data_IF_734982704004
#
_entry.id   IF_734982704004
#
_cell.length_a   1.000
_cell.length_b   1.000
_cell.length_c   1.000
_cell.angle_alpha   90.00
_cell.angle_beta   90.00
_cell.angle_gamma   90.00
#
_symmetry.space_group_name_H-M   'P 1'
#
loop_
_entity.id
_entity.type
_entity.pdbx_description
1 polymer ?
#
# COMPACT_ATOMS: atom_id res chain seq x y z
N UNK A 1 -44.74 -2.18 46.01
CA UNK A 1 -43.36 -3.04 45.45
C UNK A 1 -42.58 -1.63 44.44
N UNK A 2 -41.33 -1.00 44.78
CA UNK A 2 -40.70 -0.46 44.05
C UNK A 2 -39.66 -1.11 43.25
N UNK A 3 -39.87 -1.52 42.06
CA UNK A 3 -39.12 -2.09 41.72
C UNK A 3 -37.77 -1.15 41.46
N UNK A 4 -36.56 -1.91 42.14
CA UNK A 4 -35.42 -1.61 41.71
C UNK A 4 -34.53 -1.50 40.64
N UNK A 5 -34.99 -0.27 39.79
CA UNK A 5 -34.29 0.03 38.36
C UNK A 5 -33.15 0.44 38.30
N UNK A 6 -32.53 0.86 39.70
CA UNK A 6 -30.72 0.95 39.70
C UNK A 6 -30.18 -0.08 39.46
N UNK A 7 -30.09 -1.32 39.99
CA UNK A 7 -29.36 -2.13 39.35
C UNK A 7 -29.77 -3.24 38.21
N UNK A 8 -30.39 -2.73 37.25
CA UNK A 8 -31.09 -3.21 35.63
C UNK A 8 -30.29 -2.24 34.85
N UNK A 9 -30.18 -0.96 34.92
CA UNK A 9 -29.71 0.09 34.21
C UNK A 9 -28.05 -0.32 34.53
N UNK A 10 -27.10 0.12 35.94
CA UNK A 10 -26.13 -0.36 35.82
C UNK A 10 -25.69 -1.82 35.36
N UNK A 11 -26.42 -2.84 35.18
CA UNK A 11 -26.10 -4.01 34.31
C UNK A 11 -25.91 -3.53 33.20
N UNK A 12 -26.91 -3.60 32.39
CA UNK A 12 -26.79 -2.82 31.03
C UNK A 12 -26.06 -1.42 30.84
N UNK A 13 -25.45 -0.99 31.43
CA UNK A 13 -23.95 -0.16 31.26
C UNK A 13 -22.88 -0.77 31.64
N UNK A 14 -22.49 -1.85 32.08
CA UNK A 14 -21.71 -2.39 32.04
C UNK A 14 -21.64 -3.59 31.41
N UNK A 15 -22.81 -4.51 30.80
CA UNK A 15 -22.55 -4.93 29.68
C UNK A 15 -22.72 -4.41 28.47
N UNK A 16 -22.57 -3.20 28.07
CA UNK A 16 -22.37 -2.43 27.43
C UNK A 16 -21.23 -1.98 26.76
N UNK A 17 -20.66 -1.51 28.46
CA UNK A 17 -19.01 -1.22 28.50
C UNK A 17 -18.09 -2.72 28.15
N UNK A 18 -18.25 -3.88 28.53
CA UNK A 18 -17.83 -5.05 28.22
C UNK A 18 -17.83 -6.01 26.83
N UNK A 19 -18.76 -4.95 26.22
CA UNK A 19 -19.11 -5.73 24.68
C UNK A 19 -18.54 -4.82 23.48
N UNK A 20 -17.67 -3.36 24.13
CA UNK A 20 -17.33 -2.53 23.23
C UNK A 20 -15.23 -3.45 23.26
N UNK A 21 -15.30 -4.47 22.59
CA UNK A 21 -13.77 -4.90 21.92
C UNK A 21 -13.59 -3.62 20.88
N UNK A 22 -12.90 -2.69 20.85
CA UNK A 22 -12.46 -1.30 20.15
C UNK A 22 -11.31 -2.15 19.99
N UNK A 23 -11.17 -2.73 18.67
CA UNK A 23 -9.97 -2.81 18.09
C UNK A 23 -9.09 -1.75 17.69
N UNK A 24 -8.08 -1.22 18.84
CA UNK A 24 -7.82 -0.10 18.63
C UNK A 24 -6.42 -0.88 17.63
N UNK A 25 -6.08 0.11 16.65
CA UNK A 25 -4.68 -0.35 15.67
C UNK A 25 -3.91 0.81 16.79
N UNK A 26 -2.65 -0.54 17.68
CA UNK A 26 -2.03 0.11 18.40
C UNK A 26 -1.46 1.76 17.95
N UNK A 27 -1.03 2.33 18.73
CA UNK A 27 -0.65 3.64 18.62
C UNK A 27 1.51 3.92 18.21
N UNK A 28 0.85 4.42 17.02
CA UNK A 28 1.98 3.97 16.35
C UNK A 28 2.78 3.48 15.15
N UNK A 29 1.35 2.60 14.96
CA UNK A 29 1.34 1.28 13.46
C UNK A 29 0.23 2.14 13.01
N UNK A 30 0.67 1.86 11.61
CA UNK A 30 0.13 1.94 10.40
C UNK A 30 -0.71 1.05 9.84
N UNK A 31 -2.03 1.50 9.03
CA UNK A 31 -3.27 0.24 8.98
C UNK A 31 -2.20 -0.41 7.68
N UNK A 32 -1.73 -0.39 7.08
CA UNK A 32 -0.76 -1.22 6.05
C UNK A 32 0.19 -1.94 6.19
N UNK A 33 0.82 -1.94 7.51
CA UNK A 33 1.66 -2.80 8.11
C UNK A 33 1.14 -4.49 8.37
N UNK A 34 -0.15 -4.83 8.06
CA UNK A 34 -0.63 -5.98 8.27
C UNK A 34 -0.88 -6.17 6.72
N UNK A 35 -0.29 -5.42 5.75
CA UNK A 35 -0.62 -5.97 4.52
C UNK A 35 0.59 -6.62 4.13
N UNK A 36 0.88 -7.22 2.68
CA UNK A 36 2.24 -7.14 2.34
C UNK A 36 2.49 -9.13 2.39
N UNK A 37 1.42 -10.01 2.38
CA UNK A 37 1.76 -11.83 2.14
C UNK A 37 3.19 -11.77 1.09
N UNK A 38 3.59 -12.93 1.29
CA UNK A 38 4.50 -13.23 0.54
C UNK A 38 3.83 -12.91 -1.22
N UNK A 39 4.52 -12.03 -2.05
CA UNK A 39 4.25 -12.08 -3.15
C UNK A 39 2.73 -10.83 -3.33
N UNK A 40 2.66 -10.40 -2.13
CA UNK A 40 1.57 -8.98 -2.71
C UNK A 40 2.63 -8.41 -2.77
N UNK A 41 1.89 -6.80 -3.41
CA UNK A 41 2.46 -5.44 -3.81
C UNK A 41 1.74 -4.86 -3.10
N UNK A 42 2.70 -4.37 -1.97
CA UNK A 42 1.81 -3.18 -0.86
C UNK A 42 1.91 -2.07 -1.58
N UNK A 43 0.98 -0.55 -1.74
CA UNK A 43 1.28 0.31 -2.53
C UNK A 43 0.65 1.21 -1.26
N UNK A 44 1.09 2.35 -1.02
CA UNK A 44 0.55 3.20 -0.11
C UNK A 44 0.79 4.80 -1.00
N UNK A 45 -0.19 5.79 -0.62
CA UNK A 45 0.46 7.09 -1.89
C UNK A 45 -0.66 7.84 -0.89
N UNK A 46 0.49 9.37 -0.12
CA UNK A 46 -0.18 10.51 0.33
C UNK A 46 -1.59 10.99 -0.57
N UNK A 47 -2.44 11.26 -0.05
CA UNK A 47 -3.38 11.32 -0.95
C UNK A 47 -3.57 13.41 -1.07
N UNK A 48 -3.12 13.16 -0.20
CA UNK A 48 -3.12 15.43 0.54
C UNK A 48 -2.01 16.09 -0.37
N UNK A 49 -0.49 15.20 -1.12
CA UNK A 49 0.04 15.43 -2.11
C UNK A 49 -0.02 15.56 -3.30
N UNK A 50 -1.28 14.88 -4.01
CA UNK A 50 -1.68 14.33 -5.12
C UNK A 50 -1.22 15.36 -6.23
N UNK A 51 -1.91 16.17 -5.62
CA UNK A 51 -0.82 17.69 -6.98
C UNK A 51 0.53 17.65 -7.15
N UNK A 52 1.37 17.19 -6.04
CA UNK A 52 2.76 16.69 -6.28
C UNK A 52 3.41 15.55 -6.58
N UNK A 53 2.09 14.92 -7.13
CA UNK A 53 2.35 13.37 -7.72
C UNK A 53 2.11 13.94 -9.66
N UNK A 54 2.56 13.37 -10.36
CA UNK A 54 2.06 13.68 -11.93
C UNK A 54 0.64 12.95 -12.01
N UNK A 55 -0.14 12.67 -11.24
CA UNK A 55 -1.61 11.48 -11.26
C UNK A 55 -2.88 12.37 -11.73
N UNK A 56 -3.31 12.17 -12.52
CA UNK A 56 -4.40 12.77 -12.99
C UNK A 56 -5.55 12.06 -12.49
N UNK A 57 -6.24 12.82 -11.44
CA UNK A 57 -7.79 11.87 -11.06
C UNK A 57 -8.60 12.77 -12.07
N UNK A 58 -9.58 12.38 -12.47
CA UNK A 58 -10.69 12.86 -13.38
C UNK A 58 -11.70 13.57 -12.15
N UNK A 59 -12.09 15.02 -12.37
CA UNK A 59 -12.74 15.61 -11.37
C UNK A 59 -14.40 14.95 -11.32
N UNK A 60 -14.59 14.20 -10.52
CA UNK A 60 -16.06 13.71 -10.39
C UNK A 60 -16.50 13.81 -8.78
N UNK A 61 -17.41 13.08 -8.62
CA UNK A 61 -17.77 12.80 -7.10
C UNK A 61 -17.23 12.53 -6.31
N UNK A 62 -16.13 11.73 -6.97
CA UNK A 62 -14.77 11.20 -5.86
C UNK A 62 -13.85 11.88 -5.38
N UNK A 63 -13.66 13.59 -5.67
CA UNK A 63 -13.17 14.61 -5.39
C UNK A 63 -13.11 14.91 -3.83
N UNK A 64 -14.58 14.76 -3.71
CA UNK A 64 -14.77 15.67 -2.08
C UNK A 64 -14.66 14.27 -1.31
N UNK A 65 -14.38 12.93 -1.78
CA UNK A 65 -13.90 12.02 -1.03
C UNK A 65 -12.42 12.17 -0.25
N UNK A 66 -12.00 12.02 -1.63
CA UNK A 66 -10.58 12.33 -1.82
C UNK A 66 -10.18 13.47 -0.77
N UNK A 67 -10.68 14.64 -0.53
CA UNK A 67 -10.15 15.66 -0.02
C UNK A 67 -10.34 15.49 1.57
N UNK A 68 -10.87 14.25 1.93
CA UNK A 68 -11.12 13.95 2.89
C UNK A 68 -9.94 13.00 3.57
N UNK A 69 -9.40 12.16 2.33
CA UNK A 69 -8.21 11.16 2.67
C UNK A 69 -7.06 11.94 2.85
N UNK A 70 -6.41 11.56 3.52
CA UNK A 70 -4.87 11.35 3.50
C UNK A 70 -3.95 10.60 3.39
N UNK A 71 -4.38 9.69 3.21
CA UNK A 71 -3.42 8.06 2.55
C UNK A 71 -4.04 6.92 1.80
N UNK A 72 -3.75 6.36 0.60
CA UNK A 72 -4.56 5.61 0.47
C UNK A 72 -3.61 4.24 1.01
N UNK A 73 -3.95 3.60 0.74
CA UNK A 73 -3.02 1.73 0.94
C UNK A 73 -3.71 0.86 0.15
N UNK A 74 -2.77 0.19 -0.83
CA UNK A 74 -3.52 -0.90 -1.72
C UNK A 74 -2.73 -2.02 -1.54
N UNK A 75 -2.99 -3.19 -1.30
CA UNK A 75 -2.56 -4.59 -1.87
C UNK A 75 -2.96 -5.35 -2.56
N UNK A 76 -2.25 -5.70 -3.92
CA UNK A 76 -2.50 -6.80 -5.08
C UNK A 76 -2.05 -8.12 -4.79
N UNK A 77 -2.95 -9.01 -5.10
CA UNK A 77 -2.35 -10.18 -4.75
C UNK A 77 -2.75 -11.38 -6.10
N UNK A 78 -2.30 -12.16 -6.54
CA UNK A 78 -2.59 -13.24 -7.47
C UNK A 78 -3.99 -14.33 -7.28
N UNK A 79 -5.50 -14.15 -7.28
CA UNK A 79 -6.33 -14.17 -6.78
C UNK A 79 -5.99 -16.52 -6.89
N UNK A 80 -5.81 -16.27 -8.17
CA UNK A 80 -5.22 -17.38 -8.44
C UNK A 80 -3.90 -18.44 -7.98
N UNK A 81 -2.92 -17.55 -7.78
CA UNK A 81 -1.49 -18.23 -6.85
C UNK A 81 -0.73 -18.95 -8.54
N UNK A 82 -0.62 -17.87 -9.35
CA UNK A 82 -0.39 -18.56 -10.86
C UNK A 82 1.31 -18.67 -10.42
N UNK A 83 1.79 -20.10 -10.93
CA UNK A 83 3.40 -19.97 -11.02
C UNK A 83 3.65 -19.09 -12.35
N UNK A 84 4.24 -17.87 -11.72
CA UNK A 84 4.74 -16.55 -12.38
C UNK A 84 6.28 -16.91 -12.95
N UNK A 85 6.20 -16.96 -14.28
CA UNK A 85 7.69 -17.33 -14.75
C UNK A 85 8.38 -15.81 -14.48
N UNK A 86 9.51 -15.90 -13.60
CA UNK A 86 10.31 -15.09 -13.37
C UNK A 86 10.79 -14.33 -14.63
N UNK A 87 11.03 -14.95 -15.64
CA UNK A 87 11.18 -14.07 -17.01
C UNK A 87 10.29 -13.39 -17.35
N UNK A 88 9.06 -13.81 -17.19
CA UNK A 88 8.09 -13.06 -17.28
C UNK A 88 7.65 -11.43 -17.03
N UNK A 89 7.48 -10.24 -16.90
CA UNK A 89 7.24 -8.85 -16.32
C UNK A 89 5.66 -9.12 -15.83
N UNK A 90 5.99 -8.55 -14.39
CA UNK A 90 4.84 -8.86 -13.48
C UNK A 90 3.05 -7.98 -14.82
N UNK A 91 2.45 -8.95 -15.02
CA UNK A 91 1.04 -8.65 -15.38
C UNK A 91 0.10 -8.74 -14.08
N UNK A 92 -0.35 -6.86 -13.76
CA UNK A 92 -1.21 -6.83 -12.78
C UNK A 92 -2.44 -6.87 -12.61
N UNK A 93 -2.95 -7.20 -14.36
CA UNK A 93 -4.12 -7.00 -15.10
C UNK A 93 -5.35 -7.95 -14.63
N UNK A 94 -4.62 -9.48 -14.11
CA UNK A 94 -5.79 -10.49 -13.44
C UNK A 94 -5.12 -10.11 -11.80
N UNK A 95 -4.83 -9.61 -11.11
CA UNK A 95 -4.75 -9.37 -9.40
C UNK A 95 -5.56 -8.83 -9.22
N UNK A 96 -6.50 -9.46 -8.04
CA UNK A 96 -7.45 -8.33 -6.87
C UNK A 96 -6.98 -7.72 -6.09
N UNK A 97 -7.68 -6.85 -5.38
CA UNK A 97 -6.62 -5.77 -4.86
C UNK A 97 -7.41 -5.92 -3.35
N UNK A 98 -7.20 -5.21 -2.38
CA UNK A 98 -8.26 -4.55 -0.81
C UNK A 98 -6.37 -3.78 -0.63
N UNK A 99 -7.46 -3.42 0.35
CA UNK A 99 -6.96 -1.59 0.66
C UNK A 99 -8.07 -1.20 2.13
N UNK A 100 -7.73 0.22 2.80
CA UNK A 100 -7.86 1.35 2.89
C UNK A 100 -7.86 2.34 2.29
N UNK A 101 -8.69 3.63 2.63
CA UNK A 101 -8.87 4.90 2.81
C UNK A 101 -8.24 5.49 4.39
N UNK A 102 -7.16 6.13 4.64
CA UNK A 102 -7.08 6.63 5.65
C UNK A 102 -7.51 8.29 5.92
N UNK A 103 -8.38 8.62 6.62
CA UNK A 103 -8.06 10.50 7.19
C UNK A 103 -9.76 10.43 7.71
N UNK A 104 -10.21 12.06 7.82
CA UNK A 104 -11.51 12.41 8.00
C UNK A 104 -12.61 11.68 7.28
N UNK A 105 -12.68 10.88 7.83
CA UNK A 105 -14.32 9.63 7.42
C UNK A 105 -14.84 9.23 8.61
N UNK A 106 -16.02 10.20 8.63
CA UNK A 106 -16.96 9.90 9.54
C UNK A 106 -17.88 8.22 9.02
N UNK A 107 -17.59 7.31 9.63
CA UNK A 107 -17.89 6.03 10.04
C UNK A 107 -19.31 6.07 9.76
N UNK A 108 -20.19 6.44 10.67
CA UNK A 108 -21.97 6.70 10.52
C UNK A 108 -22.47 7.01 10.00
N UNK A 109 -21.58 8.18 9.36
CA UNK A 109 -22.14 9.01 7.90
C UNK A 109 -22.04 8.63 6.39
N UNK A 110 -20.51 8.19 6.25
CA UNK A 110 -20.41 7.21 5.51
C UNK A 110 -21.47 5.61 5.06
N UNK A 111 -21.36 5.00 6.01
CA UNK A 111 -21.76 3.68 6.12
C UNK A 111 -23.54 4.19 5.85
N UNK A 112 -24.12 4.66 5.82
CA UNK A 112 -25.29 5.32 6.07
C UNK A 112 -25.74 6.06 4.68
N UNK A 113 -24.59 6.83 4.60
CA UNK A 113 -24.91 7.17 2.45
C UNK A 113 -24.56 6.02 2.01
N UNK A 114 -23.91 5.04 2.27
CA UNK A 114 -23.80 3.83 1.56
C UNK A 114 -25.03 3.28 1.53
N UNK A 115 -25.48 2.89 2.66
CA UNK A 115 -26.98 2.08 2.39
C UNK A 115 -27.99 3.00 1.76
N UNK A 116 -28.20 4.23 1.88
CA UNK A 116 -29.33 4.76 1.05
C UNK A 116 -28.70 5.02 -0.43
N UNK A 117 -28.16 4.86 -0.72
CA UNK A 117 -27.47 4.69 -2.52
C UNK A 117 -27.86 3.53 -3.25
N UNK A 118 -28.70 3.95 -4.12
CA UNK A 118 -29.37 2.04 -4.84
C UNK A 118 -28.11 1.32 -5.56
N UNK A 119 -26.96 2.10 -6.10
CA UNK A 119 -25.70 1.07 -6.52
C UNK A 119 -25.03 0.88 -5.52
N UNK A 120 -24.89 0.96 -4.22
CA UNK A 120 -24.81 -0.28 -3.49
C UNK A 120 -26.27 -1.18 -2.76
N UNK A 121 -24.99 -2.20 -2.08
CA UNK A 121 -26.14 -3.28 -1.92
C UNK A 121 -25.63 -3.80 -0.42
N UNK A 122 -26.09 -3.91 0.59
CA UNK A 122 -26.04 -3.98 1.75
C UNK A 122 -25.20 -5.72 1.88
N UNK A 123 -24.36 -6.00 2.03
CA UNK A 123 -24.05 -7.73 2.11
C UNK A 123 -23.74 -8.20 3.92
N UNK A 124 -23.95 -9.20 4.29
CA UNK A 124 -24.00 -9.79 5.84
C UNK A 124 -23.72 -10.94 5.48
N UNK A 125 -22.28 -11.47 5.87
CA UNK A 125 -21.76 -13.11 5.77
C UNK A 125 -20.95 -12.27 7.43
N UNK A 126 -22.33 -13.59 7.80
CA UNK A 126 -21.90 -14.33 9.69
C UNK A 126 -22.29 -12.88 10.49
N UNK A 127 -21.04 -12.22 10.82
CA UNK A 127 -20.84 -10.86 11.81
C UNK A 127 -20.06 -9.84 10.92
N UNK A 128 -19.76 -10.12 9.76
CA UNK A 128 -19.45 -9.09 9.00
C UNK A 128 -20.06 -8.57 8.13
N UNK A 129 -20.30 -6.78 8.19
CA UNK A 129 -21.09 -5.98 7.45
C UNK A 129 -20.70 -5.60 5.94
N UNK A 130 -20.89 -5.58 4.32
CA UNK A 130 -20.28 -3.98 4.01
C UNK A 130 -21.26 -3.94 2.58
N UNK A 131 -20.26 -3.13 2.00
CA UNK A 131 -21.56 -2.67 0.83
C UNK A 131 -20.95 -2.95 -0.24
N UNK A 132 -21.66 -3.77 -1.64
CA UNK A 132 -21.27 -4.38 -2.55
C UNK A 132 -21.42 -3.11 -3.57
N UNK A 133 -20.68 -2.95 -4.92
CA UNK A 133 -21.20 -2.22 -5.50
C UNK A 133 -20.54 -2.99 -7.28
N UNK A 134 -21.93 -3.31 -7.87
CA UNK A 134 -21.55 -4.28 -9.15
C UNK A 134 -20.76 -3.68 -10.14
N UNK A 135 -21.09 -2.42 -10.60
CA UNK A 135 -20.31 -1.82 -11.91
C UNK A 135 -19.42 -1.47 -11.32
N UNK A 136 -18.72 -1.04 -10.41
CA UNK A 136 -16.91 -0.72 -9.99
C UNK A 136 -16.67 -1.90 -9.64
N UNK A 137 -17.42 -3.27 -9.23
CA UNK A 137 -16.53 -4.68 -8.46
C UNK A 137 -16.07 -4.11 -7.60
N UNK A 138 -16.76 -3.59 -6.47
CA UNK A 138 -15.77 -3.10 -5.13
C UNK A 138 -16.93 -3.48 -3.73
N UNK A 139 -16.31 -4.29 -2.44
CA UNK A 139 -16.98 -4.06 -1.74
C UNK A 139 -15.98 -2.80 -0.69
N UNK A 140 -17.02 -2.22 0.07
CA UNK A 140 -16.65 -1.36 0.92
C UNK A 140 -17.23 -1.01 2.29
N UNK A 141 -16.70 -0.73 3.38
CA UNK A 141 -17.38 -0.45 4.52
C UNK A 141 -16.47 0.30 5.79
N UNK A 142 -16.80 1.35 6.04
CA UNK A 142 -16.29 2.27 7.39
C UNK A 142 -16.08 1.56 8.00
N UNK A 143 -15.15 0.71 8.72
CA UNK A 143 -14.94 -0.11 9.76
C UNK A 143 -14.86 1.04 11.11
N UNK A 144 -14.15 2.08 10.96
CA UNK A 144 -13.93 3.25 12.22
C UNK A 144 -14.01 4.65 11.79
N UNK A 145 -14.03 5.18 13.07
CA UNK A 145 -13.95 6.69 12.55
C UNK A 145 -12.55 6.71 11.56
N UNK A 146 -12.03 7.42 10.86
CA UNK A 146 -11.18 7.68 9.99
C UNK A 146 -10.16 6.28 9.01
N UNK A 147 -11.04 5.26 9.11
CA UNK A 147 -10.82 4.11 8.07
C UNK A 147 -11.86 3.80 7.13
N UNK A 148 -11.95 4.09 5.79
CA UNK A 148 -12.85 2.94 5.03
C UNK A 148 -11.79 1.53 4.56
N UNK A 149 -12.16 0.51 5.09
CA UNK A 149 -11.62 -0.70 4.00
C UNK A 149 -12.62 -0.73 2.56
N UNK A 150 -11.91 -1.47 1.48
CA UNK A 150 -12.35 -1.38 0.32
C UNK A 150 -11.77 -3.07 -0.20
N UNK A 151 -12.23 -3.50 -1.09
CA UNK A 151 -12.03 -4.63 -1.86
C UNK A 151 -12.31 -5.11 -2.85
N UNK A 152 -11.71 -5.77 -3.83
CA UNK A 152 -12.33 -6.00 -5.48
C UNK A 152 -13.02 -7.07 -5.16
N UNK A 153 -12.38 -8.18 -4.21
CA UNK A 153 -13.31 -9.41 -4.05
C UNK A 153 -13.13 -10.12 -2.62
N UNK A 154 -13.68 -10.76 -1.59
CA UNK A 154 -13.94 -11.51 -0.82
C UNK A 154 -12.79 -10.54 0.37
N UNK A 155 -13.89 -9.44 0.53
CA UNK A 155 -13.94 -8.26 1.59
C UNK A 155 -13.72 -9.11 2.52
N UNK A 156 -14.52 -9.74 3.13
CA UNK A 156 -14.61 -10.72 4.29
C UNK A 156 -13.23 -11.20 4.68
N UNK A 157 -12.22 -11.74 4.21
CA UNK A 157 -10.95 -11.97 4.18
C UNK A 157 -10.17 -11.12 4.28
N UNK A 158 -10.09 -9.89 3.33
CA UNK A 158 -9.55 -8.34 3.94
C UNK A 158 -9.77 -7.70 4.70
N UNK A 159 -10.93 -8.05 5.55
CA UNK A 159 -10.78 -7.40 6.99
C UNK A 159 -10.74 -8.36 7.86
N UNK A 160 -11.14 -9.50 8.10
CA UNK A 160 -9.99 -10.38 9.06
C UNK A 160 -8.37 -10.20 8.73
N UNK A 161 -8.02 -10.25 7.79
CA UNK A 161 -6.30 -9.83 7.73
C UNK A 161 -5.58 -9.20 7.92
N UNK A 162 -6.37 -7.82 7.41
CA UNK A 162 -5.90 -6.12 7.75
C UNK A 162 -6.42 -5.62 8.80
N UNK A 163 -7.51 -5.72 9.08
CA UNK A 163 -7.99 -4.85 10.66
C UNK A 163 -8.18 -6.08 11.74
N UNK A 164 -9.14 -6.87 11.77
CA UNK A 164 -9.63 -8.18 13.06
C UNK A 164 -8.72 -8.93 13.65
N UNK A 165 -7.89 -9.58 12.96
CA UNK A 165 -7.17 -10.63 13.04
C UNK A 165 -5.72 -10.08 12.36
N UNK A 166 -5.54 -8.88 12.80
CA UNK A 166 -4.47 -8.03 11.52
C UNK A 166 -2.98 -8.41 12.49
N UNK A 167 -1.97 -8.60 11.90
CA UNK A 167 -0.68 -9.58 12.15
C UNK A 167 0.40 -8.46 11.36
N UNK A 168 1.19 -7.60 12.24
CA UNK A 168 2.49 -6.81 11.54
C UNK A 168 3.15 -7.73 10.62
N UNK A 169 3.57 -7.14 9.21
CA UNK A 169 4.59 -7.97 8.29
C UNK A 169 5.22 -7.11 7.69
N UNK A 170 4.69 -5.67 7.72
CA UNK A 170 6.04 -4.52 7.18
C UNK A 170 6.36 -4.09 8.77
N UNK A 171 8.12 -4.36 9.03
CA UNK A 171 8.74 -3.74 9.99
C UNK A 171 8.52 -2.05 10.02
N UNK A 172 8.60 -1.49 11.20
CA UNK A 172 7.99 -0.42 11.41
C UNK A 172 8.91 0.59 10.65
N UNK A 173 10.11 0.98 11.08
CA UNK A 173 10.75 1.45 10.08
C UNK A 173 10.61 1.61 8.68
N UNK A 174 10.10 0.53 8.40
CA UNK A 174 10.00 0.49 7.16
C UNK A 174 8.84 0.95 6.31
N UNK A 175 7.68 0.91 7.50
CA UNK A 175 6.11 1.60 6.94
C UNK A 175 6.32 2.95 7.55
N UNK A 176 7.06 3.39 8.29
CA UNK A 176 7.40 4.87 9.34
C UNK A 176 8.07 5.51 7.35
N UNK A 177 9.04 5.05 6.88
CA UNK A 177 9.08 5.71 5.81
C UNK A 177 8.49 5.47 4.39
N UNK A 178 7.28 4.42 4.30
CA UNK A 178 6.80 5.06 3.12
C UNK A 178 5.30 5.51 3.80
N UNK A 179 5.27 5.83 4.65
CA UNK A 179 3.32 6.92 5.95
C UNK A 179 4.50 8.07 5.36
N UNK A 180 6.20 8.39 5.66
CA UNK A 180 6.60 9.83 5.20
C UNK A 180 6.61 10.49 3.73
N UNK A 181 6.42 9.30 2.91
CA UNK A 181 6.68 9.11 1.42
C UNK A 181 5.52 9.80 0.66
N UNK A 182 6.01 10.17 -0.53
CA UNK A 182 4.61 10.61 -1.69
C UNK A 182 3.89 9.27 -1.98
N UNK A 183 4.76 8.33 -2.63
CA UNK A 183 4.54 7.22 -2.65
C UNK A 183 5.63 5.56 -2.22
N UNK A 184 4.76 5.38 -1.67
CA UNK A 184 5.88 3.96 -0.91
C UNK A 184 5.09 2.65 -1.69
N UNK A 185 6.13 1.97 -1.83
CA UNK A 185 5.84 0.03 -2.33
C UNK A 185 6.27 -0.32 -1.54
N UNK A 186 5.74 -1.64 -1.38
CA UNK A 186 6.40 -2.61 -0.78
C UNK A 186 6.39 -3.92 -1.33
N UNK A 187 7.15 -5.19 -1.09
CA UNK A 187 7.15 -6.89 -1.78
C UNK A 187 7.79 -7.54 -0.50
N UNK A 188 7.35 -8.24 -0.36
CA UNK A 188 7.85 -9.48 0.36
C UNK A 188 8.18 -10.63 -0.25
N UNK A 189 9.47 -11.17 -0.44
CA UNK A 189 9.75 -12.12 -1.39
C UNK A 189 8.82 -12.38 -3.04
N UNK A 190 9.64 -11.10 -3.66
CA UNK A 190 8.87 -11.07 -5.15
C UNK A 190 9.39 -12.23 -6.01
N UNK A 191 7.56 -12.56 -6.38
CA UNK A 191 7.85 -13.43 -7.88
C UNK A 191 8.30 -13.07 -8.86
N UNK A 192 8.31 -11.92 -9.41
CA UNK A 192 8.21 -10.83 -10.45
C UNK A 192 9.01 -9.64 -10.21
N UNK A 193 9.98 -9.08 -11.29
CA UNK A 193 10.10 -7.94 -11.23
C UNK A 193 9.10 -7.06 -11.36
N UNK A 194 9.02 -5.74 -10.44
CA UNK A 194 8.58 -4.18 -10.96
C UNK A 194 9.74 -3.59 -11.67
N UNK A 195 8.99 -2.77 -13.08
CA UNK A 195 9.94 -2.33 -13.66
C UNK A 195 9.62 -0.74 -12.88
N UNK A 196 10.59 -0.67 -12.14
CA UNK A 196 10.81 1.00 -11.23
C UNK A 196 12.02 1.86 -12.11
N UNK A 197 12.02 1.44 -12.92
CA UNK A 197 13.91 2.16 -13.60
C UNK A 197 14.61 1.26 -12.90
N UNK A 198 14.99 0.31 -12.32
CA UNK A 198 16.10 -0.20 -11.82
C UNK A 198 16.55 -1.53 -12.56
N UNK A 199 17.05 -1.82 -13.64
CA UNK A 199 16.84 -2.97 -14.70
C UNK A 199 18.14 -3.92 -13.27
N UNK A 200 17.44 -4.47 -12.52
CA UNK A 200 17.64 -6.19 -11.84
C UNK A 200 17.67 -7.22 -12.91
N UNK A 201 18.81 -7.50 -12.61
CA UNK A 201 19.15 -8.92 -13.31
C UNK A 201 17.68 -9.51 -12.89
N UNK A 202 17.12 -11.05 -13.40
CA UNK A 202 15.81 -11.58 -13.01
C UNK A 202 15.97 -12.72 -12.40
N UNK A 203 18.01 -13.40 -12.75
CA UNK A 203 18.41 -14.22 -11.77
C UNK A 203 18.34 -13.58 -10.32
N UNK A 204 18.11 -12.43 -10.14
CA UNK A 204 18.69 -12.17 -8.45
C UNK A 204 17.21 -12.36 -7.91
N UNK A 205 16.21 -12.29 -8.35
CA UNK A 205 14.62 -12.29 -8.03
C UNK A 205 14.25 -13.43 -6.86
N UNK A 206 14.42 -14.48 -7.21
CA UNK A 206 14.57 -15.44 -6.34
C UNK A 206 15.19 -15.36 -4.72
N UNK A 207 15.76 -14.71 -5.14
CA UNK A 207 16.96 -14.38 -3.97
C UNK A 207 16.48 -13.01 -2.95
N UNK A 208 15.69 -12.26 -3.15
CA UNK A 208 15.31 -11.15 -3.02
C UNK A 208 14.33 -11.66 -1.68
N UNK A 209 14.71 -11.19 -0.65
CA UNK A 209 13.31 -11.50 0.94
C UNK A 209 12.56 -10.42 1.03
N UNK A 210 12.84 -8.96 0.79
CA UNK A 210 11.92 -7.84 0.72
C UNK A 210 12.43 -6.86 -0.22
N UNK A 211 11.18 -5.79 -1.19
CA UNK A 211 11.77 -4.70 -1.56
C UNK A 211 10.51 -3.33 -0.89
N UNK A 212 11.27 -2.36 -0.74
CA UNK A 212 10.83 -1.19 -0.32
C UNK A 212 11.34 0.04 -0.93
N UNK A 213 10.37 0.63 -2.00
CA UNK A 213 10.58 1.75 -3.04
C UNK A 213 10.08 2.91 -2.40
N UNK A 214 10.17 4.37 -2.11
CA UNK A 214 9.41 5.42 -2.03
C UNK A 214 10.04 6.59 -2.94
N UNK A 215 9.07 7.11 -3.18
CA UNK A 215 9.07 8.53 -4.12
C UNK A 215 9.26 9.27 -3.02
N UNK A 216 10.22 10.50 -2.73
CA UNK A 216 10.69 11.59 -2.20
C UNK A 216 11.00 12.52 -2.87
N UNK A 217 10.24 14.23 -2.05
CA UNK A 217 10.26 14.89 -2.66
C UNK A 217 11.85 15.70 -2.58
N UNK A 218 13.03 16.34 -3.29
CA UNK A 218 14.01 16.25 -3.09
C UNK A 218 14.15 17.98 -3.64
N UNK A 219 12.87 19.03 -3.16
CA UNK A 219 13.02 20.53 -3.17
C UNK A 219 13.36 20.80 -4.59
N UNK A 220 14.11 21.39 -5.00
CA UNK A 220 14.78 21.96 -6.16
C UNK A 220 15.49 20.76 -7.32
N UNK A 221 15.66 19.63 -7.22
CA UNK A 221 16.04 18.55 -7.32
C UNK A 221 14.79 17.77 -7.95
N UNK A 222 13.76 17.90 -7.85
CA UNK A 222 12.61 17.21 -8.50
C UNK A 222 12.30 15.78 -7.63
N UNK A 223 11.54 14.75 -7.74
CA UNK A 223 11.64 13.48 -7.31
C UNK A 223 12.48 12.73 -7.39
N UNK A 224 12.84 11.90 -6.22
CA UNK A 224 13.60 11.48 -5.98
C UNK A 224 13.08 9.98 -5.72
N UNK A 225 13.75 8.41 -5.94
CA UNK A 225 13.77 7.13 -5.52
C UNK A 225 14.43 7.06 -4.38
N UNK A 226 14.03 6.55 -3.25
CA UNK A 226 14.27 5.94 -2.09
C UNK A 226 14.21 4.36 -2.11
N UNK A 227 14.87 3.63 -1.35
CA UNK A 227 14.99 2.31 -1.49
C UNK A 227 15.60 1.39 -0.70
N UNK A 228 15.07 -0.01 -0.21
CA UNK A 228 15.90 -0.96 0.43
C UNK A 228 15.72 -2.34 -0.30
N UNK A 229 16.69 -3.17 -0.50
CA UNK A 229 16.30 -3.98 -1.29
C UNK A 229 17.04 -5.46 -0.07
N UNK A 230 16.19 -5.66 0.43
CA UNK A 230 16.89 -7.12 1.42
C UNK A 230 17.12 -8.42 0.79
N UNK A 231 18.29 -8.86 0.94
CA UNK A 231 18.66 -10.28 0.37
C UNK A 231 18.56 -11.16 1.33
N UNK A 232 18.36 -12.43 0.73
CA UNK A 232 18.67 -13.30 1.32
C UNK A 232 20.04 -13.58 2.41
N UNK A 233 20.94 -13.33 1.90
CA UNK A 233 22.51 -13.23 2.50
C UNK A 233 23.57 -11.47 2.50
N UNK A 234 24.45 -11.26 3.10
CA UNK A 234 25.00 -10.32 2.71
C UNK A 234 25.75 -10.63 1.64
N UNK A 235 26.44 -12.04 1.00
CA UNK A 235 26.96 -11.90 0.04
C UNK A 235 26.03 -11.75 -1.06
N UNK A 236 25.30 -11.87 -1.27
CA UNK A 236 24.23 -11.66 -2.16
C UNK A 236 23.74 -9.92 -2.66
N UNK A 237 23.34 -9.55 -1.39
CA UNK A 237 23.47 -8.33 -1.26
C UNK A 237 24.69 -7.44 -1.93
N UNK A 238 25.80 -7.76 -1.51
CA UNK A 238 26.85 -7.23 -2.06
C UNK A 238 27.27 -7.58 -4.19
N UNK A 239 27.46 -8.88 -4.19
CA UNK A 239 26.73 -9.19 -5.47
C UNK A 239 25.58 -8.24 -6.24
N UNK A 240 24.29 -8.01 -5.75
CA UNK A 240 24.01 -6.74 -6.33
C UNK A 240 24.47 -5.86 -5.99
N UNK A 241 24.74 -5.13 -4.94
CA UNK A 241 25.12 -3.93 -5.16
C UNK A 241 26.30 -3.33 -6.19
N UNK A 242 27.21 -4.47 -6.65
CA UNK A 242 27.74 -4.23 -7.74
C UNK A 242 27.02 -4.54 -9.10
N UNK A 243 26.07 -5.42 -8.99
CA UNK A 243 25.08 -4.95 -10.27
C UNK A 243 24.99 -3.77 -10.95
N UNK A 244 23.87 -3.29 -9.28
CA UNK A 244 23.42 -1.91 -9.72
C UNK A 244 24.45 -0.79 -9.72
N UNK A 245 25.30 -0.43 -8.93
CA UNK A 245 26.73 0.71 -9.71
C UNK A 245 27.36 0.43 -10.97
N UNK A 246 27.23 -0.84 -11.32
CA UNK A 246 27.96 -0.94 -12.89
C UNK A 246 27.16 -0.77 -13.60
N UNK A 247 25.40 -1.12 -14.12
CA UNK A 247 24.15 -1.15 -14.52
C UNK A 247 24.26 0.61 -14.43
N UNK A 248 23.91 1.67 -13.15
CA UNK A 248 23.58 2.91 -12.99
C UNK A 248 25.08 3.33 -13.54
N UNK A 249 26.63 2.93 -13.77
CA UNK A 249 27.79 3.67 -14.41
C UNK A 249 27.88 3.83 -15.75
N UNK A 250 27.71 2.28 -16.09
CA UNK A 250 27.41 2.43 -17.78
C UNK A 250 26.38 3.20 -18.51
N UNK A 251 25.12 3.06 -17.83
CA UNK A 251 23.91 4.04 -18.40
C UNK A 251 24.60 5.23 -18.39
N UNK A 252 25.15 6.00 -17.30
CA UNK A 252 25.64 7.32 -17.11
C UNK A 252 26.61 7.50 -18.49
N UNK A 253 27.13 6.75 -18.36
CA UNK A 253 28.08 6.93 -19.47
C UNK A 253 27.31 6.52 -20.89
N UNK A 254 26.19 5.77 -21.55
CA UNK A 254 25.88 5.97 -22.44
C UNK A 254 25.27 7.24 -22.66
N UNK A 255 24.86 8.49 -21.47
CA UNK A 255 24.34 9.05 -21.96
C UNK A 255 24.97 10.47 -21.71
N UNK A 256 26.75 10.27 -21.22
CA UNK A 256 27.32 11.10 -21.66
C UNK A 256 26.90 12.27 -20.35
N UNK A 257 26.42 11.39 -19.26
CA UNK A 257 25.83 12.43 -17.80
C UNK A 257 27.13 12.16 -16.88
N UNK A 258 27.60 13.10 -15.65
CA UNK A 258 27.90 12.96 -14.89
C UNK A 258 27.54 12.26 -13.79
N UNK A 259 28.81 11.02 -13.15
CA UNK A 259 28.49 10.24 -12.31
C UNK A 259 27.97 10.65 -11.23
N UNK A 260 28.50 12.05 -10.86
CA UNK A 260 27.63 12.41 -8.96
C UNK A 260 28.68 11.68 -8.22
N UNK A 261 28.25 11.58 -6.90
CA UNK A 261 28.84 10.94 -5.92
C UNK A 261 28.14 9.19 -5.64
N UNK A 262 28.27 8.19 -5.96
CA UNK A 262 28.15 7.05 -6.17
C UNK A 262 27.90 6.36 -4.70
N UNK A 263 28.55 7.12 -4.00
CA UNK A 263 29.15 6.66 -2.46
C UNK A 263 27.82 6.58 -1.51
N UNK A 264 27.43 7.70 -1.73
CA UNK A 264 26.17 8.39 -0.89
C UNK A 264 24.68 7.69 -1.54
N UNK A 265 25.18 7.13 -2.86
CA UNK A 265 23.66 6.84 -4.06
C UNK A 265 23.64 5.30 -2.71
N UNK A 266 24.32 4.63 -3.21
CA UNK A 266 23.96 2.95 -2.90
C UNK A 266 25.04 2.36 -2.25
N UNK A 267 24.47 2.31 -0.99
CA UNK A 267 25.07 2.32 0.30
C UNK A 267 24.73 0.45 0.66
N UNK A 268 25.37 -0.18 1.03
CA UNK A 268 25.50 -1.80 1.56
C UNK A 268 25.42 -1.50 3.23
N UNK A 269 24.65 -2.04 3.65
CA UNK A 269 24.84 -2.84 4.96
C UNK A 269 24.24 -4.10 5.29
N UNK A 270 24.84 -4.80 5.97
CA UNK A 270 24.39 -6.37 5.78
C UNK A 270 24.03 -7.08 4.81
N UNK A 271 22.84 -7.25 5.02
CA UNK A 271 22.18 -8.08 3.91
C UNK A 271 21.05 -7.25 3.01
N UNK A 272 20.99 -5.66 3.09
CA UNK A 272 20.57 -5.04 2.63
C UNK A 272 21.06 -3.72 1.64
N UNK A 273 20.66 -3.79 0.77
CA UNK A 273 21.24 -2.43 -0.57
C UNK A 273 20.36 -1.27 -0.15
N UNK A 274 20.57 -0.09 0.53
CA UNK A 274 19.96 1.10 0.55
C UNK A 274 20.19 1.89 -0.83
N UNK A 275 19.53 2.56 -1.09
CA UNK A 275 18.94 3.65 -2.64
C UNK A 275 18.76 5.16 -1.98
N UNK A 276 19.73 6.05 -1.82
CA UNK A 276 19.39 7.35 -1.62
C UNK A 276 19.13 8.23 -2.27
N UNK A 277 17.83 8.57 -2.86
CA UNK A 277 17.64 9.93 -3.63
C UNK A 277 18.34 9.73 -4.83
N UNK A 278 17.97 8.46 -5.70
CA UNK A 278 18.36 8.36 -6.93
C UNK A 278 17.15 9.17 -8.11
N UNK A 279 17.67 10.12 -8.75
CA UNK A 279 16.66 11.06 -9.43
C UNK A 279 15.91 10.49 -10.11
N UNK A 280 14.40 10.65 -10.53
CA UNK A 280 13.79 9.93 -11.36
C UNK A 280 13.65 10.78 -12.71
N UNK A 281 13.92 9.98 -13.92
CA UNK A 281 13.70 10.96 -15.31
C UNK A 281 11.92 11.42 -15.75
N UNK A 282 11.49 12.02 -15.88
CA UNK A 282 10.05 12.05 -16.56
C UNK A 282 9.64 10.47 -17.12
N UNK A 283 10.21 10.17 -17.70
CA UNK A 283 9.47 8.70 -18.27
C UNK A 283 9.66 7.78 -17.06
N UNK A 284 10.65 7.81 -15.80
CA UNK A 284 10.36 6.85 -14.88
C UNK A 284 8.88 7.51 -13.85
N UNK A 285 9.02 9.12 -13.85
CA UNK A 285 7.78 9.11 -13.09
C UNK A 285 6.27 8.75 -13.72
N UNK A 286 6.13 8.79 -15.05
CA UNK A 286 4.99 8.40 -15.85
C UNK A 286 5.07 6.93 -15.53
N UNK A 287 5.81 5.54 -15.44
CA UNK A 287 6.15 4.44 -15.79
C UNK A 287 5.16 4.41 -14.14
N UNK A 288 5.41 4.85 -13.15
CA UNK A 288 4.74 4.90 -11.53
C UNK A 288 3.67 5.61 -11.92
N UNK A 289 3.61 6.70 -12.37
CA UNK A 289 2.06 6.72 -12.86
C UNK A 289 1.08 5.91 -13.32
N UNK A 290 1.71 5.13 -14.90
CA UNK A 290 0.87 4.11 -15.22
C UNK A 290 0.90 3.00 -14.32
N UNK A 291 2.03 2.48 -13.41
CA UNK A 291 1.18 1.23 -12.19
C UNK A 291 0.54 2.06 -11.88
N UNK A 292 0.42 3.06 -11.04
CA UNK A 292 -0.42 3.27 -9.81
C UNK A 292 -2.06 3.61 -10.50
N UNK A 293 -2.30 4.53 -11.89
CA UNK A 293 -3.49 4.51 -12.16
C UNK A 293 -3.84 3.01 -12.88
N UNK A 294 -3.24 1.86 -13.23
CA UNK A 294 -3.54 0.31 -12.99
C UNK A 294 -4.50 -0.01 -11.33
N UNK A 295 -3.56 0.55 -10.89
CA UNK A 295 -4.05 0.14 -9.27
C UNK A 295 -5.22 0.84 -8.82
N UNK A 296 -5.60 1.88 -8.93
CA UNK A 296 -7.09 2.70 -9.33
C UNK A 296 -8.09 1.73 -10.39
N UNK A 297 -8.87 1.54 -10.28
CA UNK A 297 -9.89 0.51 -11.12
C UNK A 297 -10.04 2.32 -12.38
N UNK A 298 -10.30 1.86 -13.80
CA UNK A 298 -10.14 3.35 -14.27
C UNK A 298 -12.04 3.54 -14.50
N UNK A 299 -12.79 3.43 -12.98
CA UNK A 299 -13.95 3.57 -12.92
C UNK A 299 -14.18 4.21 -11.56
N UNK A 300 -13.23 4.45 -10.51
CA UNK A 300 -13.24 4.93 -9.63
C UNK A 300 -12.86 6.28 -9.67
#
# INVERSE_FOLDING_TARGET
MRVKWGGVLLALLLALSLSSCVHKIPKGEHFFQAMGEVGEVVVTVDTTSLERLPIKVEEGSFSNLLSRVNRLSVALYDPLEREIDPEEPLDLSGYAYYGALEGNIPAFLTNSALLWDKEWQQVEEGQIRYYHNDYLGLDVYAVKRGLLLFASENYSNAYQKSYSQRKVKIEHSLAERMATSLFGLYIASPKAMLEVGLELPKTVIPHISSITFVIEENGVEGYSLGGIITMQSERLANSLSILVKSSYISDKRRKKEPLGDLTNLFILEGDALYINGLPLSDEQLVNFQALFNNLLPSSL
#
